data_IF_025216926655
#
_entry.id   IF_025216926655
#
_cell.length_a   1.000
_cell.length_b   1.000
_cell.length_c   1.000
_cell.angle_alpha   90.00
_cell.angle_beta   90.00
_cell.angle_gamma   90.00
#
_symmetry.space_group_name_H-M   'P 1'
#
loop_
_entity.id
_entity.type
_entity.pdbx_description
1 polymer ?
#
# COMPACT_ATOMS: atom_id res chain seq x y z
N UNK A 1 33.04 6.80 -21.85
CA UNK A 1 32.40 6.42 -23.14
C UNK A 1 30.81 7.45 -22.91
N UNK A 2 30.35 7.65 -24.21
CA UNK A 2 29.43 8.21 -24.39
C UNK A 2 28.51 7.48 -25.45
N UNK A 3 26.76 7.67 -25.78
CA UNK A 3 26.00 6.93 -26.49
C UNK A 3 26.67 7.74 -27.99
N UNK A 4 27.05 7.14 -29.07
CA UNK A 4 27.00 7.78 -29.89
C UNK A 4 26.56 7.10 -31.35
N UNK A 5 25.54 5.97 -30.63
CA UNK A 5 24.38 5.72 -32.31
C UNK A 5 25.12 4.45 -31.85
N UNK A 6 25.30 3.48 -30.84
CA UNK A 6 25.91 2.52 -31.04
C UNK A 6 25.26 1.08 -31.73
N UNK A 7 23.40 1.36 -31.03
CA UNK A 7 22.65 0.78 -31.91
C UNK A 7 22.49 0.86 -33.72
N UNK A 8 23.05 1.60 -34.35
CA UNK A 8 23.33 1.73 -35.41
C UNK A 8 24.00 0.58 -35.87
N UNK A 9 24.81 0.39 -35.49
CA UNK A 9 26.08 -0.71 -36.18
C UNK A 9 25.40 -2.48 -35.22
N UNK A 10 24.78 -2.16 -34.30
CA UNK A 10 24.66 -3.68 -33.19
C UNK A 10 23.19 -3.39 -33.04
N UNK A 11 22.37 -4.44 -33.09
CA UNK A 11 21.25 -4.48 -33.07
C UNK A 11 21.02 -5.22 -31.71
N UNK A 12 19.86 -4.19 -30.85
CA UNK A 12 19.59 -4.51 -29.33
C UNK A 12 18.79 -5.86 -28.89
N UNK A 13 18.63 -6.08 -29.54
CA UNK A 13 17.32 -6.98 -29.63
C UNK A 13 18.10 -8.73 -30.43
N UNK A 14 18.54 -8.63 -31.31
CA UNK A 14 19.17 -9.40 -32.15
C UNK A 14 20.31 -9.46 -32.64
N UNK A 15 21.01 -8.86 -32.08
CA UNK A 15 22.46 -8.77 -32.32
C UNK A 15 23.32 -9.83 -32.23
N UNK A 16 24.09 -10.24 -33.18
CA UNK A 16 24.95 -11.68 -32.75
C UNK A 16 26.35 -10.90 -31.49
N UNK A 17 26.57 -11.40 -30.82
CA UNK A 17 27.42 -11.07 -29.58
C UNK A 17 28.08 -12.44 -30.12
N UNK A 18 29.73 -12.17 -30.36
CA UNK A 18 30.45 -12.93 -30.57
C UNK A 18 31.16 -13.43 -28.84
N UNK A 19 31.10 -14.46 -28.28
CA UNK A 19 31.76 -15.01 -27.68
C UNK A 19 33.44 -14.85 -27.38
N UNK A 20 34.39 -14.93 -28.61
CA UNK A 20 35.89 -14.08 -28.18
C UNK A 20 35.79 -12.82 -28.71
N UNK A 21 36.80 -12.42 -28.07
CA UNK A 21 37.45 -12.73 -27.32
C UNK A 21 37.11 -12.82 -25.32
N UNK A 22 35.69 -11.93 -25.38
CA UNK A 22 34.95 -12.75 -23.86
C UNK A 22 33.94 -13.71 -23.78
N UNK A 23 34.31 -14.84 -23.23
CA UNK A 23 33.44 -15.71 -23.23
C UNK A 23 31.84 -15.53 -22.42
N UNK A 24 31.84 -14.42 -21.92
CA UNK A 24 30.77 -13.85 -20.78
C UNK A 24 29.77 -13.11 -21.87
N UNK A 25 30.20 -12.66 -23.30
CA UNK A 25 29.91 -11.23 -23.25
C UNK A 25 28.12 -11.62 -23.53
N UNK A 26 27.76 -13.07 -24.97
CA UNK A 26 26.64 -13.04 -25.47
C UNK A 26 25.68 -13.46 -24.20
N UNK A 27 26.59 -14.27 -22.55
CA UNK A 27 25.19 -14.18 -21.61
C UNK A 27 24.83 -13.02 -20.47
N UNK A 28 25.99 -11.85 -20.97
CA UNK A 28 25.43 -10.46 -21.01
C UNK A 28 25.05 -9.85 -21.41
N UNK A 29 24.61 -10.10 -22.54
CA UNK A 29 23.71 -9.43 -23.52
C UNK A 29 22.29 -9.97 -23.44
N UNK A 30 22.09 -11.64 -23.15
CA UNK A 30 20.44 -12.38 -22.84
C UNK A 30 20.10 -12.05 -21.94
N UNK A 31 20.65 -11.37 -20.47
CA UNK A 31 20.18 -10.79 -19.42
C UNK A 31 19.82 -9.97 -19.99
N UNK A 32 20.73 -9.09 -20.30
CA UNK A 32 19.99 -7.79 -20.48
C UNK A 32 18.67 -7.24 -21.44
N UNK A 33 18.88 -8.49 -22.34
CA UNK A 33 17.59 -8.35 -23.13
C UNK A 33 16.52 -8.63 -22.53
N UNK A 34 16.24 -9.55 -21.63
CA UNK A 34 15.40 -10.36 -20.79
C UNK A 34 14.54 -9.52 -20.24
N UNK A 35 15.52 -8.35 -19.48
CA UNK A 35 14.90 -7.48 -19.00
C UNK A 35 14.00 -6.19 -19.52
N UNK A 36 14.18 -6.31 -20.74
CA UNK A 36 13.50 -5.26 -21.79
C UNK A 36 12.18 -6.07 -22.48
N UNK A 37 11.31 -4.94 -22.66
CA UNK A 37 10.26 -5.12 -23.18
C UNK A 37 9.54 -3.74 -24.02
N UNK A 38 10.46 -2.66 -24.31
CA UNK A 38 10.35 -1.94 -25.24
C UNK A 38 10.51 -2.36 -26.38
N UNK A 39 9.54 -1.36 -27.53
CA UNK A 39 10.55 -1.60 -29.28
C UNK A 39 11.93 -0.59 -29.09
N UNK A 40 12.42 -0.97 -29.72
CA UNK A 40 13.27 -0.50 -30.84
C UNK A 40 13.66 1.22 -30.30
N UNK A 41 12.75 1.61 -30.89
CA UNK A 41 13.06 3.05 -31.01
C UNK A 41 13.05 3.90 -29.66
N UNK A 42 12.37 2.51 -28.39
CA UNK A 42 12.17 3.31 -27.35
C UNK A 42 13.51 3.40 -26.23
N UNK A 43 14.13 2.08 -26.80
CA UNK A 43 15.52 1.73 -26.44
C UNK A 43 16.87 2.47 -26.93
N UNK A 44 16.55 3.03 -27.99
CA UNK A 44 17.25 3.91 -28.23
C UNK A 44 16.76 5.57 -27.61
N UNK A 45 15.86 5.84 -27.10
CA UNK A 45 15.69 7.14 -26.36
C UNK A 45 15.94 6.64 -25.27
N UNK A 46 16.33 5.69 -24.70
CA UNK A 46 16.47 5.30 -23.16
C UNK A 46 17.82 5.39 -23.55
N UNK A 47 18.50 5.08 -24.13
CA UNK A 47 19.98 5.34 -24.22
C UNK A 47 20.26 6.72 -24.54
N UNK A 48 20.09 7.28 -24.72
CA UNK A 48 20.75 8.93 -25.55
C UNK A 48 19.79 9.55 -24.25
N UNK A 49 18.75 9.50 -23.04
CA UNK A 49 18.72 9.92 -22.16
C UNK A 49 19.19 9.33 -21.11
N UNK A 50 19.97 8.19 -20.95
CA UNK A 50 20.92 7.59 -19.64
C UNK A 50 22.21 8.52 -20.22
N UNK A 51 22.57 8.49 -21.79
CA UNK A 51 24.45 9.14 -21.82
C UNK A 51 23.78 10.57 -21.59
N UNK A 52 22.87 11.26 -21.79
CA UNK A 52 22.52 13.23 -21.31
C UNK A 52 22.63 13.27 -19.62
N UNK A 53 21.98 12.33 -18.76
CA UNK A 53 21.96 12.19 -17.32
C UNK A 53 23.61 11.76 -16.99
N UNK A 54 24.04 10.75 -17.62
CA UNK A 54 25.82 10.91 -17.61
C UNK A 54 26.84 11.93 -17.46
N UNK A 55 26.17 13.00 -18.90
CA UNK A 55 26.81 13.86 -19.11
C UNK A 55 26.60 15.23 -18.13
N UNK A 56 25.18 15.24 -17.64
CA UNK A 56 24.65 15.99 -16.52
C UNK A 56 25.42 16.12 -15.19
N UNK A 57 25.91 14.58 -15.22
CA UNK A 57 26.25 14.61 -13.77
C UNK A 57 27.39 14.98 -13.94
N UNK A 58 28.50 14.92 -14.99
CA UNK A 58 29.53 15.43 -15.25
C UNK A 58 29.89 16.61 -15.18
N UNK A 59 29.17 17.22 -15.59
CA UNK A 59 28.82 18.66 -15.93
C UNK A 59 28.65 19.10 -14.43
N UNK A 60 27.52 18.81 -13.72
CA UNK A 60 27.29 19.17 -12.39
C UNK A 60 28.25 19.30 -11.16
N UNK A 61 29.34 17.70 -11.80
CA UNK A 61 30.55 17.81 -10.54
C UNK A 61 31.47 18.44 -10.86
N UNK A 62 31.62 18.85 -11.95
CA UNK A 62 32.96 19.86 -12.65
C UNK A 62 32.45 21.78 -12.08
N UNK A 63 30.62 21.83 -12.19
CA UNK A 63 30.39 23.01 -11.90
C UNK A 63 30.65 22.73 -10.10
N UNK A 64 30.47 21.96 -9.55
CA UNK A 64 30.27 21.90 -8.03
C UNK A 64 31.61 22.24 -7.81
N UNK A 65 32.69 21.70 -7.85
CA UNK A 65 33.80 21.57 -8.05
C UNK A 65 34.84 23.03 -8.49
N UNK A 66 34.23 23.47 -9.44
CA UNK A 66 34.34 24.80 -10.01
C UNK A 66 34.12 26.05 -8.51
N UNK A 67 32.86 26.00 -8.30
CA UNK A 67 32.45 26.93 -6.96
C UNK A 67 32.99 26.71 -5.76
N UNK A 68 33.38 25.63 -5.41
CA UNK A 68 33.97 25.60 -4.51
C UNK A 68 35.71 25.91 -4.12
N UNK A 69 36.31 25.95 -5.45
CA UNK A 69 37.56 26.35 -6.12
C UNK A 69 37.20 27.88 -5.77
N UNK A 70 36.11 28.52 -6.14
CA UNK A 70 35.99 30.04 -6.63
C UNK A 70 35.68 30.57 -4.80
N UNK A 71 35.02 29.62 -3.84
CA UNK A 71 34.60 30.17 -2.72
C UNK A 71 35.82 29.82 -1.48
N UNK A 72 36.39 28.67 -1.66
CA UNK A 72 37.08 27.82 -0.63
C UNK A 72 38.85 28.08 -0.93
N UNK A 73 39.24 28.34 -1.55
CA UNK A 73 40.35 28.31 -3.17
C UNK A 73 40.72 27.47 -2.83
N UNK A 74 42.07 27.00 -3.98
CA UNK A 74 42.76 25.65 -4.25
C UNK A 74 43.78 25.94 -4.24
N UNK A 75 44.74 25.27 -4.25
CA UNK A 75 46.79 24.84 -4.49
C UNK A 75 46.13 25.46 -5.84
N UNK A 76 45.04 24.74 -6.85
CA UNK A 76 45.58 25.40 -8.28
C UNK A 76 45.45 26.47 -8.97
N UNK A 77 44.71 27.35 -7.66
CA UNK A 77 44.61 28.70 -8.32
C UNK A 77 46.44 29.69 -8.08
N UNK A 78 47.07 28.55 -7.54
CA UNK A 78 48.37 29.57 -7.54
C UNK A 78 48.90 29.05 -8.70
N UNK A 79 48.11 28.54 -10.13
CA UNK A 79 49.33 28.38 -11.53
C UNK A 79 48.05 29.62 -12.01
N UNK A 80 47.28 30.26 -11.55
CA UNK A 80 46.82 31.20 -12.48
C UNK A 80 46.74 32.79 -11.88
N UNK A 81 47.91 33.77 -12.55
CA UNK A 81 48.21 34.87 -12.02
C UNK A 81 46.85 35.60 -10.81
N UNK A 82 47.66 36.10 -9.81
CA UNK A 82 45.97 37.00 -9.04
C UNK A 82 45.27 37.75 -9.58
N UNK A 83 46.17 38.60 -10.76
CA UNK A 83 45.46 40.07 -11.16
C UNK A 83 44.10 39.33 -12.43
N UNK A 84 44.27 37.92 -12.59
CA UNK A 84 43.91 37.62 -13.49
C UNK A 84 42.74 36.55 -13.07
N UNK A 85 42.64 36.10 -11.99
CA UNK A 85 41.71 35.12 -11.57
C UNK A 85 40.14 35.68 -11.32
N UNK A 86 39.61 35.47 -12.72
CA UNK A 86 38.45 35.72 -13.07
C UNK A 86 37.59 34.54 -13.09
N UNK A 87 36.16 34.57 -12.68
CA UNK A 87 35.37 33.21 -13.29
C UNK A 87 35.56 32.84 -14.67
N UNK A 88 35.96 33.48 -15.58
CA UNK A 88 36.09 33.45 -16.92
C UNK A 88 37.70 32.41 -17.00
N UNK A 89 38.77 33.10 -16.37
CA UNK A 89 39.58 32.51 -16.49
C UNK A 89 40.18 31.22 -15.94
N UNK A 90 39.21 30.83 -14.66
CA UNK A 90 39.48 29.99 -13.79
C UNK A 90 38.92 28.88 -14.78
N UNK A 91 37.56 29.18 -15.28
CA UNK A 91 36.64 28.19 -16.56
C UNK A 91 37.37 27.59 -17.24
N UNK A 92 38.34 28.32 -18.19
CA UNK A 92 38.89 28.40 -19.17
C UNK A 92 40.32 27.41 -18.84
N UNK A 93 40.77 27.96 -17.63
CA UNK A 93 42.27 26.81 -17.14
C UNK A 93 41.52 25.51 -16.76
N UNK A 94 40.42 24.87 -16.27
CA UNK A 94 39.82 24.24 -16.28
C UNK A 94 39.70 23.41 -17.13
N UNK A 95 39.17 24.23 -18.54
CA UNK A 95 38.79 23.36 -19.43
C UNK A 95 39.83 22.92 -20.74
N UNK A 96 40.98 23.42 -20.60
CA UNK A 96 42.03 23.62 -21.21
C UNK A 96 43.59 22.49 -20.41
N UNK A 97 42.99 22.16 -19.51
CA UNK A 97 43.73 20.93 -18.29
C UNK A 97 44.91 21.95 -17.68
N UNK A 98 45.18 21.34 -16.35
CA UNK A 98 46.08 21.89 -15.97
C UNK A 98 48.10 21.79 -16.33
N UNK A 99 48.33 22.70 -16.78
CA UNK A 99 49.75 22.51 -17.69
C UNK A 99 51.13 22.56 -16.61
N UNK A 100 51.81 21.19 -16.91
CA UNK A 100 53.00 20.90 -16.32
C UNK A 100 52.24 19.61 -15.22
N UNK A 101 51.31 19.15 -15.64
CA UNK A 101 51.07 18.19 -14.04
C UNK A 101 51.18 16.71 -15.13
N UNK A 102 52.06 16.43 -15.24
CA UNK A 102 53.03 15.07 -16.19
C UNK A 102 52.67 14.30 -15.46
N UNK A 103 52.17 13.81 -13.78
CA UNK A 103 51.73 13.14 -13.20
C UNK A 103 50.45 13.38 -12.37
N UNK A 104 49.21 12.70 -13.61
CA UNK A 104 47.82 12.73 -13.21
C UNK A 104 47.65 12.87 -11.54
N UNK A 105 47.25 13.43 -10.79
CA UNK A 105 46.63 14.14 -9.64
C UNK A 105 45.00 13.41 -10.04
N UNK A 106 44.68 12.07 -10.12
CA UNK A 106 43.96 11.90 -10.81
C UNK A 106 42.61 12.36 -10.41
N UNK A 107 42.15 13.00 -11.19
CA UNK A 107 40.86 13.80 -12.14
C UNK A 107 40.61 14.28 -10.63
N UNK A 108 40.81 16.01 -10.18
CA UNK A 108 39.91 16.46 -8.56
C UNK A 108 38.63 16.15 -8.47
N UNK A 109 37.71 16.21 -9.55
CA UNK A 109 36.09 15.99 -10.02
C UNK A 109 36.20 14.28 -10.67
N UNK A 110 34.85 13.91 -10.83
CA UNK A 110 34.40 12.90 -10.87
C UNK A 110 33.93 13.69 -12.72
N UNK A 111 34.39 12.67 -13.80
CA UNK A 111 34.46 13.05 -15.19
C UNK A 111 34.70 11.37 -16.20
N UNK A 112 34.46 11.30 -17.24
CA UNK A 112 34.18 10.24 -18.15
C UNK A 112 35.70 9.08 -17.72
N UNK A 113 36.99 10.25 -17.76
CA UNK A 113 38.39 9.13 -17.76
C UNK A 113 38.65 8.85 -15.98
N UNK A 114 37.77 9.05 -14.75
CA UNK A 114 37.84 8.52 -13.55
C UNK A 114 37.15 8.05 -13.12
N UNK A 115 35.19 7.93 -13.47
CA UNK A 115 34.53 7.78 -13.06
C UNK A 115 33.93 6.76 -14.30
N UNK A 116 33.45 5.75 -13.84
CA UNK A 116 32.53 5.02 -15.13
C UNK A 116 31.05 5.49 -15.30
N UNK A 117 30.80 5.17 -16.71
CA UNK A 117 29.08 5.30 -17.13
C UNK A 117 28.44 4.71 -16.23
N UNK A 118 28.65 3.57 -15.57
CA UNK A 118 27.19 2.70 -14.43
C UNK A 118 27.58 3.53 -13.53
N UNK A 119 28.90 3.86 -12.74
CA UNK A 119 28.81 4.55 -11.85
C UNK A 119 28.20 6.13 -11.64
N UNK A 120 28.01 6.50 -12.79
CA UNK A 120 27.94 8.00 -12.89
C UNK A 120 26.25 8.39 -12.76
N UNK A 121 25.54 6.40 -13.50
CA UNK A 121 24.42 6.66 -13.93
C UNK A 121 23.46 6.12 -12.74
N UNK A 122 24.21 5.36 -11.67
CA UNK A 122 23.98 5.03 -10.39
C UNK A 122 23.87 6.23 -9.77
N UNK A 123 24.90 6.87 -9.74
CA UNK A 123 24.79 8.38 -8.84
C UNK A 123 23.53 9.50 -9.34
N UNK A 124 23.33 9.42 -10.65
CA UNK A 124 22.32 10.47 -11.16
C UNK A 124 21.06 10.11 -11.48
N UNK A 125 20.98 8.75 -11.91
CA UNK A 125 19.07 8.27 -12.38
C UNK A 125 17.98 8.75 -11.08
N UNK A 126 18.14 8.73 -10.00
CA UNK A 126 17.12 8.88 -8.97
C UNK A 126 16.91 10.51 -8.86
N UNK A 127 17.64 11.44 -9.33
CA UNK A 127 17.28 12.93 -9.03
C UNK A 127 16.52 13.08 -10.40
N UNK A 128 16.04 12.16 -11.15
CA UNK A 128 15.28 12.45 -12.56
C UNK A 128 13.70 11.97 -12.49
N UNK A 129 12.90 12.12 -12.67
CA UNK A 129 11.65 11.89 -13.30
C UNK A 129 11.66 10.66 -14.54
N UNK A 130 11.41 9.78 -14.57
CA UNK A 130 11.06 9.12 -15.68
C UNK A 130 10.14 9.16 -16.49
N UNK A 131 9.05 9.74 -15.76
CA UNK A 131 7.48 9.77 -16.50
C UNK A 131 7.02 10.65 -17.42
N UNK A 132 8.67 11.55 -18.58
CA UNK A 132 8.22 11.84 -19.57
C UNK A 132 7.53 11.09 -20.32
N UNK A 133 7.02 11.97 -20.99
CA UNK A 133 5.96 11.60 -22.58
C UNK A 133 6.14 10.95 -23.06
N UNK A 134 7.67 10.84 -23.94
CA UNK A 134 8.52 9.41 -24.98
C UNK A 134 8.92 8.07 -23.80
N UNK A 135 8.71 8.37 -22.43
CA UNK A 135 9.71 7.41 -21.39
C UNK A 135 8.58 7.07 -20.47
N UNK A 136 7.51 6.97 -20.56
CA UNK A 136 6.32 6.91 -19.73
C UNK A 136 6.18 5.46 -19.32
N UNK A 137 6.47 4.93 -18.16
CA UNK A 137 6.52 3.82 -17.90
C UNK A 137 7.85 3.21 -18.11
N UNK A 138 8.74 3.53 -18.48
CA UNK A 138 10.38 3.42 -18.48
C UNK A 138 10.70 3.10 -16.76
N UNK A 139 11.32 1.84 -16.36
CA UNK A 139 11.66 1.75 -15.27
C UNK A 139 12.93 1.69 -14.82
N UNK A 140 14.08 2.61 -13.65
CA UNK A 140 15.46 2.33 -13.93
C UNK A 140 15.74 1.16 -14.24
N UNK A 141 15.66 0.13 -14.07
CA UNK A 141 16.43 -0.78 -14.37
C UNK A 141 16.50 -1.17 -15.67
N UNK A 142 15.28 -0.39 -16.52
CA UNK A 142 15.67 -0.16 -18.15
C UNK A 142 16.64 -0.12 -18.79
N UNK A 143 17.24 1.06 -18.04
CA UNK A 143 18.13 2.07 -17.75
C UNK A 143 19.46 1.64 -18.24
N UNK A 144 20.08 0.52 -17.29
CA UNK A 144 20.38 0.06 -16.85
C UNK A 144 21.06 -1.38 -17.39
N UNK A 145 20.00 -1.98 -18.03
CA UNK A 145 19.92 -2.97 -19.22
C UNK A 145 20.27 -2.60 -21.00
N UNK A 146 19.73 -1.05 -21.09
CA UNK A 146 20.16 -0.60 -21.83
C UNK A 146 21.37 0.22 -22.13
N UNK A 147 21.82 0.66 -21.21
CA UNK A 147 23.95 0.96 -20.61
C UNK A 147 24.60 -0.30 -21.12
N UNK A 148 24.32 -1.81 -20.79
CA UNK A 148 24.90 -2.90 -20.60
C UNK A 148 24.90 -3.50 -22.31
N UNK A 149 23.91 -3.18 -23.20
CA UNK A 149 24.05 -3.31 -24.59
C UNK A 149 24.53 -2.70 -24.86
N UNK A 150 24.47 -1.40 -24.87
CA UNK A 150 25.30 0.02 -25.64
C UNK A 150 26.87 -0.27 -25.34
N UNK A 151 27.05 -0.81 -23.84
CA UNK A 151 28.66 -1.13 -23.44
C UNK A 151 28.99 -2.43 -24.15
N UNK A 152 28.34 -3.49 -24.57
CA UNK A 152 28.33 -4.56 -25.45
C UNK A 152 28.98 -4.06 -27.18
N UNK A 153 27.94 -3.07 -27.23
CA UNK A 153 28.42 -2.62 -28.65
C UNK A 153 29.72 -1.83 -28.70
N UNK A 154 30.21 -1.23 -27.82
CA UNK A 154 31.52 -0.41 -27.55
C UNK A 154 32.34 -1.35 -27.60
N UNK A 155 32.41 -2.76 -26.77
CA UNK A 155 32.97 -3.77 -26.92
C UNK A 155 33.60 -4.49 -28.19
N UNK A 156 32.11 -4.81 -28.86
CA UNK A 156 32.85 -5.02 -30.05
C UNK A 156 32.86 -4.38 -31.07
N UNK A 157 32.50 -3.20 -31.03
CA UNK A 157 33.79 -2.35 -31.76
C UNK A 157 34.90 -1.87 -31.55
N UNK A 158 35.50 -2.06 -30.52
CA UNK A 158 37.05 -2.15 -30.08
C UNK A 158 37.57 -3.21 -30.35
N UNK A 159 36.91 -4.62 -29.78
CA UNK A 159 37.67 -6.15 -30.69
C UNK A 159 37.71 -5.96 -32.30
N UNK A 160 36.71 -5.33 -32.93
CA UNK A 160 36.80 -5.48 -34.47
C UNK A 160 38.23 -4.49 -34.85
N UNK A 161 38.71 -3.67 -34.31
CA UNK A 161 39.59 -2.29 -34.80
C UNK A 161 40.93 -2.76 -34.57
N UNK A 162 41.31 -3.33 -33.70
CA UNK A 162 42.94 -3.72 -33.73
C UNK A 162 43.11 -4.48 -32.27
N UNK A 163 44.25 -5.26 -31.94
CA UNK A 163 44.31 -6.26 -30.80
C UNK A 163 44.86 -4.58 -30.00
N UNK A 164 45.35 -3.90 -30.19
CA UNK A 164 45.64 -3.08 -28.95
C UNK A 164 44.42 -2.74 -28.06
N UNK A 165 43.25 -2.45 -28.98
CA UNK A 165 42.21 -1.96 -28.02
C UNK A 165 41.58 -3.12 -27.21
N UNK A 166 42.22 -4.21 -27.20
CA UNK A 166 41.47 -5.14 -26.58
C UNK A 166 41.43 -4.83 -25.28
N UNK A 167 41.90 -3.94 -24.44
CA UNK A 167 41.98 -3.83 -23.02
C UNK A 167 40.79 -2.79 -23.02
N UNK A 168 40.37 -2.19 -23.81
CA UNK A 168 39.05 -1.33 -23.43
C UNK A 168 37.94 -2.06 -24.00
N UNK A 169 38.16 -2.88 -24.70
CA UNK A 169 36.70 -3.88 -24.90
C UNK A 169 36.88 -4.85 -23.81
N UNK A 170 37.54 -4.76 -23.22
CA UNK A 170 37.68 -5.81 -21.70
C UNK A 170 37.18 -4.85 -20.11
N UNK A 171 37.22 -3.41 -20.78
CA UNK A 171 36.82 -2.47 -19.75
C UNK A 171 34.91 -2.32 -19.80
N UNK A 172 34.73 -2.15 -21.22
CA UNK A 172 33.45 -2.56 -21.56
C UNK A 172 32.63 -3.69 -21.15
N UNK A 173 33.12 -4.90 -21.17
CA UNK A 173 32.84 -5.77 -21.05
C UNK A 173 32.43 -5.78 -19.50
N UNK A 174 33.78 -5.61 -18.85
CA UNK A 174 33.55 -5.64 -16.85
C UNK A 174 32.39 -4.76 -16.87
N UNK A 175 32.25 -3.47 -17.19
CA UNK A 175 30.58 -2.29 -17.40
C UNK A 175 29.61 -2.94 -17.51
N UNK A 176 29.60 -3.27 -18.76
CA UNK A 176 28.35 -4.12 -18.89
C UNK A 176 27.68 -5.02 -18.20
N UNK A 177 28.75 -5.99 -16.99
CA UNK A 177 28.71 -6.50 -16.64
C UNK A 177 28.16 -6.00 -15.44
N UNK A 178 28.35 -5.05 -15.09
CA UNK A 178 28.08 -4.67 -13.67
C UNK A 178 26.55 -3.46 -13.83
N UNK A 179 26.58 -3.11 -15.09
CA UNK A 179 25.20 -2.58 -15.64
C UNK A 179 24.02 -3.64 -15.37
N UNK A 180 24.37 -4.72 -16.07
CA UNK A 180 23.34 -6.17 -15.73
C UNK A 180 22.97 -6.63 -14.71
N UNK A 181 23.99 -6.84 -13.77
CA UNK A 181 23.88 -7.23 -12.59
C UNK A 181 23.40 -5.99 -11.89
N UNK A 182 23.25 -4.63 -11.67
CA UNK A 182 22.73 -4.15 -11.28
C UNK A 182 20.80 -3.65 -11.71
N UNK A 183 21.11 -3.57 -13.03
CA UNK A 183 19.74 -3.98 -13.42
C UNK A 183 18.54 -5.07 -12.63
N UNK A 184 19.69 -6.45 -12.73
CA UNK A 184 18.75 -7.70 -11.98
C UNK A 184 18.45 -7.23 -10.97
N UNK A 185 19.40 -6.45 -10.26
CA UNK A 185 19.44 -5.78 -8.81
C UNK A 185 18.12 -5.25 -8.65
N UNK A 186 17.60 -4.33 -9.42
CA UNK A 186 16.75 -2.72 -9.21
C UNK A 186 15.01 -3.64 -9.80
N UNK A 187 15.39 -4.71 -10.44
CA UNK A 187 14.12 -5.34 -10.60
C UNK A 187 13.73 -6.42 -9.96
N UNK A 188 14.65 -6.80 -9.33
CA UNK A 188 14.36 -7.93 -8.19
C UNK A 188 13.59 -7.36 -6.58
N UNK A 189 14.17 -5.73 -6.36
CA UNK A 189 14.01 -5.03 -5.61
C UNK A 189 12.62 -4.44 -5.47
N UNK A 190 11.93 -4.07 -7.17
CA UNK A 190 11.20 -3.51 -7.36
C UNK A 190 9.42 -4.36 -7.47
N UNK A 191 9.90 -6.13 -7.79
CA UNK A 191 9.45 -7.10 -7.74
C UNK A 191 9.03 -7.47 -5.91
N UNK A 192 10.07 -7.25 -5.42
CA UNK A 192 9.85 -7.41 -3.88
C UNK A 192 9.05 -6.59 -3.24
N UNK A 193 9.42 -5.07 -3.60
CA UNK A 193 8.56 -4.07 -3.05
C UNK A 193 7.21 -4.16 -3.53
N UNK A 194 6.56 -4.68 -4.28
CA UNK A 194 5.12 -4.84 -5.03
C UNK A 194 4.66 -6.39 -4.29
N UNK A 195 5.90 -7.00 -4.01
CA UNK A 195 5.37 -8.20 -3.58
C UNK A 195 4.93 -7.80 -1.64
N UNK A 196 5.56 -7.30 -1.40
CA UNK A 196 4.76 -6.57 0.41
C UNK A 196 4.02 -5.35 0.53
N UNK A 197 3.94 -4.77 -0.88
CA UNK A 197 2.67 -3.68 -0.78
C UNK A 197 1.48 -4.70 -0.88
N UNK A 198 1.36 -5.67 -1.80
CA UNK A 198 0.15 -6.69 -1.61
C UNK A 198 0.06 -7.09 -1.17
N UNK A 199 0.74 -7.28 -0.37
CA UNK A 199 0.71 -8.57 1.38
C UNK A 199 0.35 -7.25 2.33
N UNK A 200 0.76 -5.86 2.37
CA UNK A 200 -0.04 -5.05 3.12
C UNK A 200 -1.48 -4.28 3.17
N UNK A 201 -1.96 -4.75 1.54
CA UNK A 201 -2.77 -4.14 1.19
C UNK A 201 -3.87 -5.26 1.76
N UNK A 202 -4.15 -6.65 1.99
CA UNK A 202 -4.52 -7.41 2.04
C UNK A 202 -5.06 -7.54 3.86
N UNK A 203 -3.96 -7.15 4.58
CA UNK A 203 -3.86 -7.04 5.31
C UNK A 203 -4.98 -6.06 6.28
N UNK A 204 -4.91 -4.64 5.62
CA UNK A 204 -5.34 -3.38 5.96
C UNK A 204 -6.63 -3.91 5.24
N UNK A 205 -7.40 -4.72 4.77
CA UNK A 205 -8.46 -5.06 3.85
C UNK A 205 -9.50 -5.84 4.74
N UNK A 206 -8.79 -7.21 5.28
CA UNK A 206 -9.04 -8.17 6.26
C UNK A 206 -9.09 -7.61 7.45
N UNK A 207 -8.43 -6.34 7.74
CA UNK A 207 -8.74 -5.84 9.48
C UNK A 207 -9.61 -4.66 9.33
N UNK A 208 -10.09 -3.99 8.11
CA UNK A 208 -11.20 -3.28 8.21
C UNK A 208 -11.93 -4.32 7.85
N UNK A 209 -12.54 -5.14 7.62
CA UNK A 209 -13.76 -6.38 7.36
C UNK A 209 -13.61 -6.86 8.41
N UNK A 210 -12.76 -7.11 10.13
CA UNK A 210 -12.71 -7.84 11.01
C UNK A 210 -13.50 -6.57 12.15
N UNK A 211 -13.28 -5.28 11.78
CA UNK A 211 -13.65 -4.00 12.38
C UNK A 211 -15.28 -3.54 12.33
N UNK A 212 -15.15 -3.69 11.10
CA UNK A 212 -17.10 -3.61 10.70
C UNK A 212 -17.60 -4.92 11.16
N UNK A 213 -17.18 -6.11 11.43
CA UNK A 213 -17.98 -7.61 12.16
C UNK A 213 -18.36 -7.19 13.48
N UNK A 214 -17.48 -6.66 14.00
CA UNK A 214 -17.40 -6.64 15.09
C UNK A 214 -18.60 -5.33 16.13
N UNK A 215 -18.74 -4.23 15.36
CA UNK A 215 -19.38 -3.57 15.16
C UNK A 215 -20.91 -3.63 15.38
N UNK A 216 -20.87 -4.66 14.14
CA UNK A 216 -22.32 -4.96 13.61
C UNK A 216 -23.00 -6.33 14.73
N UNK A 217 -22.03 -6.81 15.16
CA UNK A 217 -22.40 -7.72 16.12
C UNK A 217 -22.30 -7.00 17.39
N UNK A 218 -21.57 -5.92 17.86
CA UNK A 218 -22.20 -5.22 19.38
C UNK A 218 -23.42 -4.86 19.53
N UNK A 219 -23.99 -4.02 17.96
CA UNK A 219 -25.04 -2.93 17.84
C UNK A 219 -26.23 -4.26 17.47
N UNK A 220 -26.36 -5.46 17.05
CA UNK A 220 -27.19 -6.18 16.79
C UNK A 220 -27.54 -6.93 18.23
N UNK A 221 -26.61 -7.10 19.12
CA UNK A 221 -26.31 -7.37 20.96
C UNK A 221 -27.19 -6.53 21.55
N UNK A 222 -27.12 -5.04 21.15
CA UNK A 222 -27.63 -4.09 22.04
C UNK A 222 -28.62 -4.10 21.80
N UNK A 223 -29.43 -4.11 20.66
CA UNK A 223 -30.55 -3.74 20.06
C UNK A 223 -31.80 -5.15 20.88
N UNK A 224 -31.37 -6.07 20.71
CA UNK A 224 -31.48 -6.94 21.20
C UNK A 224 -31.91 -7.35 22.51
N UNK A 225 -30.52 -6.65 23.70
CA UNK A 225 -31.11 -6.59 24.91
C UNK A 225 -32.20 -5.34 25.41
N UNK A 226 -31.97 -4.25 24.44
CA UNK A 226 -33.35 -3.14 24.78
C UNK A 226 -34.76 -4.18 24.01
N UNK A 227 -34.59 -4.93 23.27
CA UNK A 227 -35.65 -5.07 23.01
C UNK A 227 -36.36 -5.99 24.24
N UNK A 228 -35.29 -7.30 24.64
CA UNK A 228 -35.53 -7.82 25.76
C UNK A 228 -35.95 -6.97 26.88
N UNK A 229 -35.65 -5.85 27.17
CA UNK A 229 -35.62 -4.65 28.31
C UNK A 229 -37.23 -4.28 28.46
N UNK A 230 -37.12 -3.93 26.97
CA UNK A 230 -38.64 -3.26 26.49
C UNK A 230 -39.91 -4.68 26.94
N UNK A 231 -39.69 -5.70 26.15
CA UNK A 231 -40.49 -6.54 26.60
C UNK A 231 -40.96 -7.16 27.89
N UNK A 232 -39.49 -7.34 28.96
CA UNK A 232 -39.89 -7.29 29.95
C UNK A 232 -40.58 -6.06 30.67
N UNK A 233 -40.11 -4.86 30.25
CA UNK A 233 -41.08 -3.68 31.45
C UNK A 233 -42.51 -3.32 30.96
N UNK A 234 -43.18 -4.21 29.52
CA UNK A 234 -44.52 -3.84 29.11
C UNK A 234 -44.97 -5.66 30.24
N UNK A 235 -44.18 -6.56 30.17
CA UNK A 235 -44.54 -8.00 30.93
C UNK A 235 -44.97 -7.82 32.49
N UNK A 236 -43.99 -7.21 32.93
CA UNK A 236 -43.97 -6.89 34.82
C UNK A 236 -45.41 -6.27 34.58
N UNK A 237 -45.89 -5.61 34.07
CA UNK A 237 -47.19 -4.71 34.49
C UNK A 237 -48.48 -5.53 34.32
N UNK A 238 -48.24 -6.67 33.58
CA UNK A 238 -49.48 -7.16 33.53
C UNK A 238 -49.11 -8.55 34.66
N UNK A 239 -48.20 -9.13 34.05
CA UNK A 239 -47.87 -10.32 35.26
C UNK A 239 -48.21 -9.50 37.12
N UNK A 240 -48.37 -8.53 37.57
CA UNK A 240 -48.72 -8.12 38.43
C UNK A 240 -50.12 -7.83 38.48
N UNK A 241 -50.61 -7.40 37.58
CA UNK A 241 -51.77 -7.62 37.52
C UNK A 241 -52.73 -8.95 37.25
N UNK A 242 -52.05 -9.52 37.20
CA UNK A 242 -52.43 -11.47 36.98
C UNK A 242 -52.34 -11.71 38.15
N UNK A 243 -51.21 -11.55 39.03
CA UNK A 243 -51.01 -11.93 40.48
C UNK A 243 -51.97 -11.39 41.18
N UNK A 244 -52.51 -10.35 40.99
CA UNK A 244 -53.72 -9.57 41.89
C UNK A 244 -54.99 -10.35 41.77
N UNK A 245 -55.44 -10.49 40.22
CA UNK A 245 -56.87 -11.16 39.96
C UNK A 245 -56.70 -12.56 40.82
N UNK A 246 -55.74 -13.29 40.68
CA UNK A 246 -55.31 -14.73 41.22
C UNK A 246 -55.95 -14.91 42.38
N UNK A 247 -54.84 -13.68 43.18
CA UNK A 247 -55.44 -13.18 44.66
C UNK A 247 -57.18 -13.69 45.12
N UNK A 248 -57.31 -12.23 44.21
CA UNK A 248 -58.91 -12.12 44.51
C UNK A 248 -59.89 -13.27 44.05
N UNK A 249 -59.06 -13.98 43.34
CA UNK A 249 -60.28 -14.84 42.90
C UNK A 249 -60.04 -16.39 44.06
N UNK A 250 -59.46 -16.40 44.43
CA UNK A 250 -58.61 -17.74 45.33
C UNK A 250 -59.24 -17.53 47.02
N UNK A 251 -59.45 -16.01 47.40
CA UNK A 251 -60.02 -15.64 48.69
C UNK A 251 -61.23 -15.33 48.50
N UNK A 252 -62.29 -15.52 47.43
CA UNK A 252 -63.44 -15.17 47.13
C UNK A 252 -64.03 -16.77 46.93
N UNK A 253 -65.61 -16.31 47.24
CA UNK A 253 -66.60 -17.59 47.57
C UNK A 253 -67.09 -17.08 46.13
N UNK A 254 -67.01 -17.59 44.62
CA UNK A 254 -68.18 -17.68 43.36
C UNK A 254 -68.66 -18.62 42.63
N UNK A 255 -69.81 -17.99 42.63
CA UNK A 255 -70.83 -18.97 41.61
C UNK A 255 -70.28 -19.28 40.07
N UNK A 256 -69.66 -18.78 39.86
CA UNK A 256 -69.03 -19.23 38.44
C UNK A 256 -67.72 -17.95 38.05
N UNK A 257 -66.85 -18.46 37.42
CA UNK A 257 -65.53 -18.08 36.73
C UNK A 257 -65.87 -16.42 36.10
N UNK A 258 -67.28 -16.33 35.72
CA UNK A 258 -67.34 -15.39 34.60
C UNK A 258 -68.25 -14.44 35.90
N UNK A 259 -68.69 -14.89 36.69
CA UNK A 259 -69.41 -13.76 38.10
C UNK A 259 -68.62 -13.34 38.26
N UNK A 260 -66.68 -14.17 39.12
CA UNK A 260 -65.98 -13.42 39.71
C UNK A 260 -65.32 -12.72 38.66
N UNK A 261 -65.05 -13.00 37.36
CA UNK A 261 -64.11 -12.05 36.49
C UNK A 261 -65.07 -10.66 36.07
N UNK A 262 -66.39 -10.56 36.79
CA UNK A 262 -67.56 -9.52 36.58
C UNK A 262 -67.05 -8.07 37.57
N UNK A 263 -66.84 -9.21 38.59
CA UNK A 263 -66.72 -8.36 39.80
C UNK A 263 -65.57 -7.95 40.34
N UNK A 264 -64.45 -8.83 39.87
CA UNK A 264 -62.92 -8.45 40.14
C UNK A 264 -62.36 -7.51 39.33
N UNK A 265 -62.91 -7.38 37.68
CA UNK A 265 -62.59 -6.87 36.82
C UNK A 265 -62.69 -4.70 37.38
N UNK A 266 -63.64 -4.43 37.74
CA UNK A 266 -63.95 -3.12 38.46
C UNK A 266 -62.38 -2.36 39.04
N UNK A 267 -62.00 -3.67 40.27
CA UNK A 267 -60.58 -3.40 41.18
C UNK A 267 -59.22 -3.56 40.18
N UNK A 268 -59.06 -4.49 39.11
CA UNK A 268 -58.30 -4.35 38.16
C UNK A 268 -58.12 -3.52 37.38
N UNK A 269 -58.90 -2.88 37.07
CA UNK A 269 -59.03 -1.31 36.42
C UNK A 269 -58.80 -0.33 37.25
N UNK A 270 -59.23 -0.20 38.74
CA UNK A 270 -58.66 1.00 39.18
C UNK A 270 -57.20 0.57 39.65
N UNK A 271 -56.82 -0.49 39.73
CA UNK A 271 -55.07 -0.86 40.46
C UNK A 271 -54.71 -0.77 39.06
N UNK A 272 -55.15 -1.04 37.93
CA UNK A 272 -54.15 -0.97 36.51
C UNK A 272 -54.13 0.58 36.60
N UNK A 273 -55.06 1.57 36.58
CA UNK A 273 -54.62 3.02 36.57
C UNK A 273 -53.40 3.48 37.64
N UNK A 274 -53.68 2.89 38.63
CA UNK A 274 -52.27 3.25 39.14
C UNK A 274 -50.97 3.21 38.91
N UNK A 275 -51.09 2.14 38.04
CA UNK A 275 -49.62 1.57 38.32
C UNK A 275 -49.20 1.97 36.18
N UNK A 276 -49.79 2.63 35.77
CA UNK A 276 -50.25 3.43 34.68
C UNK A 276 -50.64 2.31 33.40
N UNK A 277 -51.47 1.20 34.04
CA UNK A 277 -51.91 -0.17 32.79
C UNK A 277 -53.48 0.45 32.39
N UNK A 278 -53.10 0.38 31.30
CA UNK A 278 -54.75 0.27 30.52
C UNK A 278 -55.63 -0.90 30.00
N UNK A 279 -56.63 -0.96 31.19
CA UNK A 279 -57.62 -2.29 30.09
C UNK A 279 -58.08 -1.68 28.43
N UNK A 280 -58.30 -2.37 27.94
CA UNK A 280 -59.00 -2.01 26.60
C UNK A 280 -60.21 -2.53 27.20
N UNK A 281 -60.89 -1.24 26.49
CA UNK A 281 -62.71 -0.95 26.95
C UNK A 281 -63.51 -2.09 27.01
N UNK A 282 -63.63 -2.86 25.32
CA UNK A 282 -64.25 -3.75 24.85
C UNK A 282 -63.68 -4.71 25.06
N UNK A 283 -62.77 -5.71 25.43
CA UNK A 283 -62.47 -6.83 25.72
C UNK A 283 -61.19 -6.74 27.45
N UNK A 284 -61.56 -5.72 27.70
CA UNK A 284 -60.90 -6.17 29.51
C UNK A 284 -61.29 -7.30 30.25
N UNK A 285 -62.66 -7.12 30.73
CA UNK A 285 -63.53 -8.42 31.34
C UNK A 285 -63.43 -9.10 30.87
N UNK A 286 -63.01 -9.86 29.13
CA UNK A 286 -62.77 -11.10 29.00
C UNK A 286 -61.23 -11.80 28.95
N UNK A 287 -60.28 -10.97 28.95
CA UNK A 287 -59.33 -10.73 29.91
C UNK A 287 -58.92 -11.33 31.23
N UNK A 288 -59.41 -10.74 32.02
CA UNK A 288 -59.70 -11.30 33.04
C UNK A 288 -60.00 -12.40 33.07
N UNK A 289 -61.34 -12.64 32.74
CA UNK A 289 -61.96 -14.21 32.56
C UNK A 289 -61.05 -15.09 32.04
N UNK A 290 -60.60 -14.89 31.18
CA UNK A 290 -59.70 -16.08 31.00
C UNK A 290 -58.91 -16.26 31.81
N UNK A 291 -57.99 -15.58 32.42
CA UNK A 291 -56.72 -15.24 33.25
C UNK A 291 -57.83 -16.04 34.49
N UNK A 292 -58.60 -15.75 34.72
CA UNK A 292 -58.80 -16.51 36.03
C UNK A 292 -59.60 -17.96 35.51
N UNK A 293 -59.78 -18.14 34.45
CA UNK A 293 -60.31 -19.80 33.76
C UNK A 293 -59.24 -20.38 33.50
N UNK A 294 -58.01 -20.05 33.76
CA UNK A 294 -56.58 -20.62 33.31
C UNK A 294 -56.70 -20.85 35.40
N UNK A 295 -56.95 -20.31 35.90
CA UNK A 295 -56.18 -20.69 37.57
C UNK A 295 -57.41 -21.87 37.94
N UNK A 296 -58.93 -21.31 37.40
CA UNK A 296 -60.07 -22.06 37.70
C UNK A 296 -59.44 -23.91 37.15
N UNK A 297 -59.03 -23.99 36.23
CA UNK A 297 -58.28 -24.99 35.86
C UNK A 297 -57.12 -25.88 36.28
N UNK A 298 -56.17 -25.25 36.97
CA UNK A 298 -55.10 -25.08 37.61
C UNK A 298 -55.80 -25.94 39.46
N UNK A 299 -56.47 -25.31 39.61
CA UNK A 299 -57.25 -25.19 41.26
C UNK A 299 -59.03 -25.64 40.93
N UNK A 300 -59.45 -26.71 40.82
CA UNK A 300 -60.46 -27.41 40.37
C UNK A 300 -61.81 -26.91 41.81
N UNK A 301 -61.00 -26.87 42.97
CA UNK A 301 -62.01 -26.68 44.15
C UNK A 301 -61.57 -25.16 44.43
N UNK A 302 -60.82 -24.24 43.66
CA UNK A 302 -60.74 -22.55 44.28
C UNK A 302 -62.21 -21.81 44.10
N UNK A 303 -62.63 -20.95 44.79
CA UNK A 303 -64.06 -20.44 44.38
C UNK A 303 -65.31 -21.26 44.33
N UNK A 304 -65.29 -22.22 44.82
CA UNK A 304 -66.79 -23.06 44.53
C UNK A 304 -67.51 -23.24 46.25
N UNK A 305 -68.66 -22.95 46.12
CA UNK A 305 -69.51 -22.78 47.10
C UNK A 305 -69.72 -24.08 47.88
N UNK A 306 -69.37 -24.43 49.10
CA UNK A 306 -69.82 -25.31 49.60
C UNK A 306 -71.41 -25.79 49.71
N UNK A 307 -72.09 -26.15 48.93
CA UNK A 307 -73.65 -26.69 49.31
C UNK A 307 -73.42 -27.40 50.63
N UNK A 308 -73.74 -27.27 52.13
CA UNK A 308 -73.85 -28.31 53.01
C UNK A 308 -75.65 -28.69 52.46
N UNK A 309 -75.25 -30.03 52.52
CA UNK A 309 -76.69 -30.35 52.00
C UNK A 309 -78.03 -30.47 53.25
N UNK A 310 -78.87 -30.02 53.07
CA UNK A 310 -80.49 -30.00 54.15
C UNK A 310 -80.61 -31.83 54.05
N UNK A 311 -80.76 -31.19 55.69
CA UNK A 311 -81.46 -31.95 56.42
C UNK A 311 -82.77 -32.46 55.91
N UNK A 312 -82.94 -33.84 55.84
CA UNK A 312 -84.43 -34.33 56.06
C UNK A 312 -84.21 -35.31 56.64
#
# INVERSE_FOLDING_TARGET
MSYFRQFDNFDPYNGEVQSYPFDLLPAIATRARNLLSKPREQLIQIAETADWIVEEYFHNAREKYFHELLTEGGWELQEVPEEGRTEAAIRKFMENGFPGITNDPGSLFDNAGNTSVVTALKAAISNYSLDGSDLAGTEEYEFFAVLALWLIADCLMWVQLEPKYLALGGNAAIEAMDAVCYAEYLQGTDQFVACIRGQVSKIEDDSGLRAEEEVQKKLKQRISLASKEAANKRHRKSAELRAMARHLFLSGNWQSVRQASKRIFPQLVEHGHRIGFAFSPERGEQTVYEWLLKVSKQNPRAGRRITSPSSR
#
